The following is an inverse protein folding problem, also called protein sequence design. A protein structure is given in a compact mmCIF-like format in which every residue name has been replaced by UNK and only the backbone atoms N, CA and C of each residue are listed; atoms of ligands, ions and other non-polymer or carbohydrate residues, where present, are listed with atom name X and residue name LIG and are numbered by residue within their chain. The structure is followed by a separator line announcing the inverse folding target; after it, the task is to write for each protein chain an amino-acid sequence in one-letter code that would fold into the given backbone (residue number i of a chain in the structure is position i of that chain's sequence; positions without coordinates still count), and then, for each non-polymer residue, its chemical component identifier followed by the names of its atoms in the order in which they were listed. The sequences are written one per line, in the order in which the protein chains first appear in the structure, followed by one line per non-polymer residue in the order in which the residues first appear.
data_IF_193854359115
#
_entry.id   IF_193854359115
#
_cell.length_a   1.000
_cell.length_b   1.000
_cell.length_c   1.000
_cell.angle_alpha   90.00
_cell.angle_beta   90.00
_cell.angle_gamma   90.00
#
_symmetry.space_group_name_H-M   'P 1'
#
loop_
_entity.id
_entity.type
_entity.pdbx_description
1 polymer ?
#
# COMPACT_ATOMS: atom_id res chain seq x y z
N UNK A 1 -17.69 7.84 12.71
CA UNK A 1 -16.31 8.51 12.15
C UNK A 1 -16.20 8.55 10.96
N UNK A 2 -16.13 9.02 9.58
CA UNK A 2 -15.74 9.38 8.47
C UNK A 2 -14.11 9.34 8.26
N UNK A 3 -14.07 7.79 7.67
CA UNK A 3 -12.46 7.48 7.48
C UNK A 3 -12.18 7.91 6.30
N UNK A 4 -11.23 9.08 5.83
CA UNK A 4 -10.84 9.42 4.74
C UNK A 4 -9.67 8.76 4.05
N UNK A 5 -9.20 7.95 4.69
CA UNK A 5 -8.68 6.52 4.29
C UNK A 5 -9.34 5.37 3.66
N UNK A 6 -10.55 5.33 3.42
CA UNK A 6 -11.40 4.48 3.16
C UNK A 6 -11.16 3.94 2.14
N UNK A 7 -10.59 2.90 0.81
CA UNK A 7 -10.81 2.70 -0.47
C UNK A 7 -11.76 1.83 -1.17
N UNK A 8 -12.50 0.93 0.06
CA UNK A 8 -14.02 0.37 -0.13
C UNK A 8 -14.37 -0.56 0.68
N UNK A 9 -15.74 -0.27 1.14
CA UNK A 9 -16.36 -0.98 2.00
C UNK A 9 -17.79 -1.79 1.31
N UNK A 10 -17.79 -3.53 1.65
CA UNK A 10 -18.63 -4.47 1.84
C UNK A 10 -19.28 -4.30 3.18
N UNK A 11 -20.65 -4.65 3.06
CA UNK A 11 -21.70 -4.93 4.41
C UNK A 11 -22.32 -6.07 4.11
N UNK A 12 -22.40 -6.63 5.18
CA UNK A 12 -24.07 -7.78 5.61
C UNK A 12 -24.50 -6.67 6.83
N UNK A 13 -25.69 -7.97 6.96
CA UNK A 13 -26.53 -7.61 8.08
C UNK A 13 -25.64 -6.92 9.39
N UNK A 14 -24.63 -8.37 9.72
CA UNK A 14 -23.58 -8.79 11.01
C UNK A 14 -22.24 -8.77 10.70
N UNK A 15 -21.89 -8.22 9.00
CA UNK A 15 -20.58 -8.03 8.97
C UNK A 15 -20.42 -6.84 8.02
N UNK A 16 -18.94 -6.59 8.28
CA UNK A 16 -18.24 -5.29 7.65
C UNK A 16 -16.95 -6.05 6.68
N UNK A 17 -16.04 -5.75 5.84
CA UNK A 17 -15.12 -5.49 5.15
C UNK A 17 -14.80 -4.24 4.76
N UNK A 18 -13.70 -4.04 5.29
CA UNK A 18 -13.26 -2.65 5.22
C UNK A 18 -11.78 -2.56 4.36
N UNK A 19 -11.17 -2.18 3.37
CA UNK A 19 -9.85 -1.62 2.97
C UNK A 19 -9.28 -0.09 3.19
N UNK A 20 -8.22 0.38 3.55
CA UNK A 20 -7.82 1.18 4.16
C UNK A 20 -6.64 1.74 3.21
N UNK A 21 -6.31 2.40 2.77
CA UNK A 21 -4.61 3.18 2.39
C UNK A 21 -3.77 3.79 3.74
N UNK A 22 -2.44 3.06 3.81
CA UNK A 22 -1.44 3.55 4.53
C UNK A 22 -0.02 3.83 3.89
N UNK A 23 -0.70 4.11 2.24
CA UNK A 23 0.67 4.16 1.65
C UNK A 23 1.54 5.47 1.44
N UNK A 24 2.85 5.29 1.96
CA UNK A 24 4.36 6.28 2.16
C UNK A 24 4.59 6.38 0.86
N UNK A 25 4.86 7.45 0.46
CA UNK A 25 6.36 7.60 -0.17
C UNK A 25 7.43 7.72 0.26
N UNK A 26 8.71 6.56 -0.45
CA UNK A 26 9.92 6.70 -0.17
C UNK A 26 10.42 8.03 -0.37
N UNK A 27 11.34 7.66 1.60
CA UNK A 27 11.66 9.53 1.65
C UNK A 27 13.33 9.20 1.54
N UNK A 28 14.03 7.79 1.05
CA UNK A 28 15.00 7.17 1.34
C UNK A 28 15.73 7.31 2.54
N UNK A 29 15.40 7.52 3.82
CA UNK A 29 15.60 7.23 5.11
C UNK A 29 15.60 6.05 5.86
N UNK A 30 16.49 5.72 6.76
CA UNK A 30 16.41 4.63 6.95
C UNK A 30 15.34 3.84 8.05
N UNK A 31 14.74 4.52 8.55
CA UNK A 31 12.91 4.64 9.04
C UNK A 31 12.66 4.10 8.51
N UNK A 32 12.54 5.06 7.62
CA UNK A 32 10.65 5.44 6.93
C UNK A 32 11.09 4.75 5.56
N UNK A 33 11.93 4.70 5.03
CA UNK A 33 12.53 4.78 3.77
C UNK A 33 13.06 2.99 3.35
N UNK A 34 13.17 3.35 1.67
CA UNK A 34 14.85 2.53 1.11
C UNK A 34 15.26 2.81 0.71
N UNK A 35 16.49 2.50 1.04
CA UNK A 35 17.69 2.98 -0.05
C UNK A 35 18.06 2.79 -1.76
N UNK A 36 17.00 1.59 -1.72
CA UNK A 36 16.97 1.53 -3.45
C UNK A 36 15.82 2.13 -3.69
N UNK A 37 15.43 2.41 -5.16
CA UNK A 37 14.59 3.01 -5.67
C UNK A 37 12.98 2.25 -5.84
N UNK A 38 12.65 2.68 -5.30
CA UNK A 38 10.76 2.32 -4.95
C UNK A 38 9.94 3.18 -4.55
N UNK A 39 8.95 3.56 -5.31
CA UNK A 39 7.95 4.03 -5.16
C UNK A 39 7.53 4.35 -3.56
N UNK A 40 7.20 3.29 -3.42
CA UNK A 40 6.69 2.81 -1.86
C UNK A 40 7.68 2.24 -0.94
N UNK A 41 7.42 3.55 0.60
CA UNK A 41 8.44 3.11 1.37
C UNK A 41 8.14 2.44 2.98
N UNK A 42 9.02 1.95 3.52
CA UNK A 42 9.15 0.71 4.19
C UNK A 42 7.71 0.54 5.08
N UNK A 43 6.94 1.20 5.59
CA UNK A 43 5.57 1.10 5.94
C UNK A 43 4.45 1.74 5.32
N UNK A 44 4.42 1.27 4.03
CA UNK A 44 3.56 1.69 2.87
C UNK A 44 2.58 0.37 3.04
N UNK A 45 1.32 0.78 3.39
CA UNK A 45 0.55 -0.76 3.81
C UNK A 45 -1.00 -0.45 2.76
N UNK A 46 -1.65 -1.53 2.48
CA UNK A 46 -2.79 -1.54 2.09
C UNK A 46 -3.51 -2.58 3.13
N UNK A 47 -4.56 -1.84 4.23
CA UNK A 47 -4.99 -2.57 5.47
C UNK A 47 -6.50 -2.75 5.30
N UNK A 48 -6.70 -4.03 5.30
CA UNK A 48 -7.88 -5.57 5.02
C UNK A 48 -8.28 -5.37 6.58
N UNK A 49 -10.16 -5.17 6.86
CA UNK A 49 -10.32 -4.82 8.35
C UNK A 49 -11.93 -5.87 7.92
N UNK A 50 -12.06 -6.76 8.91
CA UNK A 50 -12.92 -7.45 8.45
C UNK A 50 -13.74 -7.33 10.41
N UNK A 51 -14.85 -7.21 10.63
CA UNK A 51 -15.62 -6.60 11.70
C UNK A 51 -16.67 -7.60 11.84
N UNK A 52 -17.19 -8.37 12.55
CA UNK A 52 -18.17 -9.50 12.40
C UNK A 52 -18.98 -8.93 13.94
N UNK A 53 -20.26 -8.49 13.76
CA UNK A 53 -20.88 -8.34 15.36
C UNK A 53 -21.74 -9.16 15.58
N UNK A 54 -21.99 -10.48 14.95
CA UNK A 54 -23.14 -11.79 15.32
C UNK A 54 -23.08 -11.73 17.01
N UNK A 55 -21.97 -11.23 17.50
CA UNK A 55 -21.85 -11.94 19.00
C UNK A 55 -21.62 -10.27 19.27
N UNK A 56 -22.79 -8.88 18.93
CA UNK A 56 -22.77 -7.83 19.66
C UNK A 56 -21.49 -7.06 19.14
N UNK A 57 -21.65 -5.67 19.51
CA UNK A 57 -21.34 -4.38 18.67
C UNK A 57 -19.81 -4.05 19.78
N UNK A 58 -19.32 -3.34 19.60
CA UNK A 58 -17.61 -2.51 20.32
C UNK A 58 -17.27 -3.72 20.44
N UNK A 59 -17.05 -3.72 21.86
CA UNK A 59 -15.74 -4.43 22.12
C UNK A 59 -16.16 -6.02 22.45
N UNK A 60 -17.94 -6.91 22.27
CA UNK A 60 -17.83 -7.77 21.72
C UNK A 60 -17.62 -7.82 19.89
N UNK A 61 -17.40 -7.01 19.12
CA UNK A 61 -17.33 -7.25 17.86
C UNK A 61 -15.94 -7.78 17.93
N UNK A 62 -15.88 -8.89 17.04
CA UNK A 62 -15.00 -9.63 16.29
C UNK A 62 -14.01 -9.34 15.28
N UNK A 63 -13.03 -8.13 15.42
CA UNK A 63 -12.24 -7.85 14.51
C UNK A 63 -10.85 -8.61 14.13
N UNK A 64 -10.43 -8.57 13.08
CA UNK A 64 -9.71 -9.24 12.38
C UNK A 64 -8.86 -7.76 11.25
N UNK A 65 -7.61 -7.93 11.39
CA UNK A 65 -7.27 -6.68 10.85
C UNK A 65 -5.74 -7.68 10.64
N UNK A 66 -5.49 -7.39 8.16
CA UNK A 66 -4.38 -7.63 8.02
C UNK A 66 -3.62 -6.49 7.10
N UNK A 67 -2.50 -6.11 6.96
CA UNK A 67 -1.79 -5.06 6.68
C UNK A 67 -0.25 -6.30 5.63
N UNK A 68 -1.48 -5.63 4.48
CA UNK A 68 -0.58 -6.00 2.96
C UNK A 68 0.43 -4.93 2.39
N UNK A 69 1.83 -5.41 2.37
CA UNK A 69 2.44 -4.59 1.49
C UNK A 69 2.36 -3.89 0.03
N UNK A 70 2.54 -3.30 -0.90
CA UNK A 70 2.31 -3.17 -2.07
C UNK A 70 2.38 -4.22 -2.85
N UNK A 71 3.51 -4.86 -2.62
CA UNK A 71 4.17 -6.05 -3.76
C UNK A 71 3.66 -7.20 -3.09
N UNK A 72 3.06 -7.75 -2.28
CA UNK A 72 2.07 -8.29 -1.94
C UNK A 72 0.55 -8.86 -2.09
N UNK A 73 0.67 -7.30 -2.38
CA UNK A 73 -1.21 -7.06 -3.59
C UNK A 73 -1.11 -7.10 -4.47
N UNK A 74 -0.36 -6.63 -5.13
CA UNK A 74 0.48 -7.14 -6.65
C UNK A 74 0.37 -8.76 -6.94
N UNK A 75 1.04 -9.80 -5.76
CA UNK A 75 1.14 -10.92 -6.41
C UNK A 75 -0.60 -11.65 -5.99
N UNK A 76 -1.41 -10.86 -4.89
CA UNK A 76 -2.75 -11.22 -4.83
C UNK A 76 -3.76 -11.17 -6.01
N UNK A 77 -2.86 -9.57 -6.90
CA UNK A 77 -4.24 -9.33 -8.11
C UNK A 77 -3.54 -10.71 -9.31
N UNK A 78 -2.40 -10.53 -9.10
CA UNK A 78 -1.76 -11.38 -10.65
C UNK A 78 -2.89 -12.98 -10.45
N UNK A 79 -2.52 -13.37 -8.72
CA UNK A 79 -3.67 -14.71 -8.86
C UNK A 79 -5.28 -14.06 -9.15
N UNK A 80 -5.46 -13.19 -8.64
CA UNK A 80 -7.39 -12.86 -9.27
C UNK A 80 -7.80 -12.57 -10.47
N UNK A 81 -6.64 -12.08 -10.99
CA UNK A 81 -7.14 -11.72 -12.83
C UNK A 81 -7.60 -12.52 -13.34
N UNK A 82 -8.42 -12.35 -14.50
CA UNK A 82 -8.62 -13.32 -15.59
C UNK A 82 -9.39 -14.74 -14.86
N UNK A 83 -9.65 -14.93 -13.41
CA UNK A 83 -10.28 -16.02 -12.77
C UNK A 83 -11.66 -15.81 -12.48
N UNK A 84 -12.80 -16.04 -13.05
CA UNK A 84 -14.32 -14.83 -13.08
C UNK A 84 -14.92 -16.44 -11.73
N UNK A 85 -14.53 -17.90 -12.18
CA UNK A 85 -15.14 -18.81 -11.71
C UNK A 85 -14.06 -19.73 -10.38
N UNK A 86 -13.11 -18.51 -10.43
CA UNK A 86 -11.92 -19.36 -9.08
C UNK A 86 -11.32 -20.32 -9.65
N UNK A 87 -11.47 -21.34 -10.84
CA UNK A 87 -10.76 -22.70 -11.44
C UNK A 87 -9.02 -21.97 -11.68
N UNK A 88 -8.47 -21.05 -12.30
CA UNK A 88 -7.52 -20.61 -12.76
C UNK A 88 -6.61 -19.63 -11.22
N UNK A 89 -7.78 -19.25 -10.14
CA UNK A 89 -7.45 -18.89 -8.98
C UNK A 89 -6.94 -20.19 -8.02
N UNK A 90 -6.93 -21.10 -8.39
CA UNK A 90 -6.92 -21.86 -7.26
C UNK A 90 -5.55 -23.31 -7.47
N UNK A 91 -5.44 -23.34 -9.20
CA UNK A 91 -3.98 -23.19 -9.70
C UNK A 91 -2.57 -22.41 -9.75
N UNK A 92 -3.22 -21.08 -9.77
CA UNK A 92 -2.25 -19.58 -9.12
C UNK A 92 -2.24 -19.91 -7.91
N UNK A 93 -2.60 -20.18 -6.80
CA UNK A 93 -2.66 -19.90 -5.72
C UNK A 93 -1.74 -21.41 -4.65
N UNK A 94 -1.86 -22.70 -5.59
CA UNK A 94 -0.99 -23.67 -5.11
C UNK A 94 0.38 -23.37 -5.60
N UNK A 95 0.32 -22.68 -6.94
CA UNK A 95 1.91 -22.46 -7.78
C UNK A 95 2.93 -21.39 -6.55
N UNK A 96 1.52 -20.42 -5.80
CA UNK A 96 2.03 -19.24 -5.09
C UNK A 96 2.48 -19.71 -3.80
N UNK A 97 2.02 -20.94 -3.60
CA UNK A 97 2.16 -21.16 -1.79
C UNK A 97 3.07 -22.26 -1.47
N UNK A 98 3.29 -22.95 -3.18
CA UNK A 98 4.39 -23.93 -2.78
C UNK A 98 5.61 -23.53 -2.65
N UNK A 99 5.78 -22.11 -2.96
CA UNK A 99 7.37 -21.27 -2.74
C UNK A 99 7.33 -20.60 -1.37
N UNK A 100 5.85 -20.55 -0.67
CA UNK A 100 5.90 -20.43 1.27
C UNK A 100 5.85 -21.63 1.43
N UNK A 101 6.15 -22.75 0.79
CA UNK A 101 5.78 -24.01 1.65
C UNK A 101 3.96 -24.33 2.47
N UNK A 102 3.55 -23.95 1.51
CA UNK A 102 2.16 -23.84 2.44
C UNK A 102 1.30 -24.98 1.76
N UNK A 103 0.53 -26.07 1.65
CA UNK A 103 -0.24 -26.80 0.96
C UNK A 103 -1.64 -26.18 0.97
N UNK A 104 -1.90 -25.19 0.28
CA UNK A 104 -3.71 -24.72 -0.09
C UNK A 104 -3.66 -24.21 -1.27
N UNK A 105 -4.90 -24.64 -1.60
CA UNK A 105 -5.68 -23.98 -3.22
C UNK A 105 -6.22 -23.04 -2.92
N UNK A 106 -5.65 -21.65 -1.61
CA UNK A 106 -6.40 -20.66 -1.66
C UNK A 106 -4.81 -19.64 -1.21
N UNK A 107 -4.88 -18.47 -1.94
CA UNK A 107 -3.85 -17.60 -1.56
C UNK A 107 -3.59 -17.29 -0.11
N UNK A 108 -2.89 -17.61 0.49
CA UNK A 108 -2.63 -17.14 2.07
C UNK A 108 -1.13 -16.63 2.37
N UNK A 109 -1.05 -15.92 3.18
CA UNK A 109 0.17 -14.74 3.77
C UNK A 109 -0.11 -14.74 5.43
N UNK A 110 1.07 -15.23 5.97
CA UNK A 110 0.83 -15.39 7.36
C UNK A 110 2.82 -14.63 7.77
N UNK A 111 2.33 -13.45 8.70
CA UNK A 111 3.10 -12.46 9.74
C UNK A 111 3.16 -12.98 10.69
N UNK A 112 4.41 -13.10 11.44
CA UNK A 112 4.80 -12.92 12.22
C UNK A 112 5.45 -11.53 13.01
N UNK A 113 4.89 -11.15 14.36
CA UNK A 113 5.31 -9.73 14.78
C UNK A 113 7.03 -10.49 15.88
N UNK A 114 8.10 -10.70 15.15
CA UNK A 114 9.16 -10.99 16.24
C UNK A 114 9.62 -10.65 17.05
N UNK A 115 9.67 -8.89 16.78
CA UNK A 115 9.68 -8.00 17.45
C UNK A 115 8.91 -7.99 19.12
N UNK A 116 7.65 -8.18 19.08
CA UNK A 116 7.29 -7.98 20.12
C UNK A 116 6.80 -9.58 20.78
N UNK A 117 6.72 -9.63 22.00
CA UNK A 117 6.58 -10.86 22.53
C UNK A 117 5.37 -10.60 23.64
N UNK A 118 4.37 -11.26 23.77
CA UNK A 118 3.74 -11.48 25.15
C UNK A 118 4.49 -11.98 26.61
N UNK A 119 3.70 -11.81 27.59
CA UNK A 119 4.35 -12.43 28.43
C UNK A 119 4.48 -14.32 28.90
N UNK A 120 3.77 -14.63 28.04
CA UNK A 120 4.09 -15.67 27.80
C UNK A 120 5.48 -16.14 26.61
N UNK A 121 5.83 -15.16 26.36
CA UNK A 121 7.26 -15.28 25.08
C UNK A 121 6.67 -15.75 23.62
N UNK A 122 5.26 -15.44 24.15
CA UNK A 122 4.93 -15.74 22.42
C UNK A 122 4.42 -14.27 21.20
N UNK A 123 4.88 -14.20 19.88
CA UNK A 123 4.69 -13.45 19.08
C UNK A 123 3.46 -13.62 18.47
N UNK A 124 2.77 -12.51 18.43
CA UNK A 124 1.40 -12.52 17.82
C UNK A 124 1.99 -12.80 16.13
N UNK A 125 1.32 -13.26 15.56
CA UNK A 125 1.07 -13.73 14.22
C UNK A 125 -0.42 -13.24 13.60
N UNK A 126 -0.43 -12.97 12.14
CA UNK A 126 -1.56 -12.51 11.23
C UNK A 126 -1.59 -13.58 10.13
N UNK A 127 -2.87 -14.34 9.84
CA UNK A 127 -2.92 -14.59 8.13
C UNK A 127 -4.06 -13.79 7.61
N UNK A 128 -4.04 -13.96 6.70
CA UNK A 128 -4.66 -13.51 5.58
C UNK A 128 -5.03 -14.59 4.79
N UNK A 129 -6.35 -15.20 4.12
CA UNK A 129 -6.77 -16.17 3.02
C UNK A 129 -7.80 -15.61 2.29
N UNK A 130 -7.34 -15.92 1.03
CA UNK A 130 -8.68 -15.99 0.17
C UNK A 130 -8.78 -17.14 -0.97
N UNK A 131 -10.16 -17.57 -0.55
CA UNK A 131 -10.24 -18.52 -1.32
C UNK A 131 -11.83 -18.68 -2.35
N UNK A 132 -12.00 -19.52 -3.18
CA UNK A 132 -13.00 -19.74 -3.93
C UNK A 132 -13.70 -21.32 -3.28
N UNK A 133 -15.00 -20.57 -2.37
CA UNK A 133 -15.23 -21.83 -2.06
C UNK A 133 -16.74 -22.44 -3.29
N UNK A 134 -16.32 -23.12 -4.00
CA UNK A 134 -17.19 -24.09 -5.43
C UNK A 134 -18.72 -24.70 -4.67
N UNK A 135 -18.26 -24.96 -3.32
CA UNK A 135 -19.72 -25.81 -2.72
C UNK A 135 -20.63 -25.09 -2.23
N UNK A 136 -20.19 -23.44 -2.12
CA UNK A 136 -21.54 -22.10 -1.48
C UNK A 136 -22.72 -22.93 -2.48
N UNK A 137 -24.19 -23.14 -2.19
CA UNK A 137 -25.24 -22.48 -2.82
C UNK A 137 -25.25 -21.02 -3.94
N UNK A 138 -24.75 -19.98 -2.16
CA UNK A 138 -25.32 -18.71 -2.71
C UNK A 138 -23.96 -18.01 -3.71
N UNK A 139 -24.30 -17.12 -4.48
CA UNK A 139 -23.56 -16.23 -5.21
C UNK A 139 -22.28 -15.74 -4.53
N UNK A 140 -22.26 -15.34 -3.30
CA UNK A 140 -20.82 -15.30 -3.00
C UNK A 140 -19.77 -15.96 -2.29
N UNK A 141 -19.08 -16.20 -3.25
CA UNK A 141 -18.03 -17.54 -3.13
C UNK A 141 -17.25 -17.05 -2.96
N UNK A 142 -16.51 -16.01 -2.60
CA UNK A 142 -15.13 -15.81 -2.66
C UNK A 142 -14.80 -15.14 -1.22
N UNK A 143 -14.23 -15.97 -0.44
CA UNK A 143 -14.24 -16.01 1.32
C UNK A 143 -12.62 -15.08 1.57
N UNK A 144 -12.96 -13.85 2.45
CA UNK A 144 -11.41 -13.76 2.60
C UNK A 144 -11.74 -13.89 4.10
N UNK A 145 -11.17 -13.93 4.76
CA UNK A 145 -10.51 -14.77 5.80
C UNK A 145 -9.09 -14.25 6.68
N UNK A 146 -9.70 -13.81 8.01
CA UNK A 146 -8.67 -12.96 8.50
C UNK A 146 -8.28 -13.61 9.89
N UNK A 147 -7.23 -14.43 10.27
CA UNK A 147 -6.79 -14.98 11.76
C UNK A 147 -5.69 -13.80 12.00
N UNK A 148 -5.89 -14.39 13.74
CA UNK A 148 -5.14 -13.47 14.78
C UNK A 148 -4.93 -14.50 15.43
N UNK A 149 -3.40 -14.86 15.74
CA UNK A 149 -2.90 -16.21 16.56
C UNK A 149 -1.56 -15.59 17.19
N UNK A 150 -1.08 -16.43 18.07
CA UNK A 150 0.52 -16.39 18.80
C UNK A 150 0.77 -17.41 18.64
N UNK A 151 2.50 -17.14 18.77
CA UNK A 151 3.53 -18.54 18.55
C UNK A 151 4.88 -17.80 18.87
N UNK A 152 5.49 -19.38 19.05
CA UNK A 152 6.88 -18.84 18.96
C UNK A 152 7.73 -18.25 17.83
N UNK A 153 8.50 -17.23 17.49
CA UNK A 153 8.71 -17.13 16.71
C UNK A 153 10.53 -17.50 16.02
N UNK A 154 10.21 -18.39 14.75
CA UNK A 154 11.89 -19.36 14.12
C UNK A 154 11.91 -18.06 13.16
N UNK A 155 13.23 -17.52 13.00
CA UNK A 155 14.10 -17.46 11.92
C UNK A 155 14.86 -18.32 11.20
N UNK A 156 14.82 -18.67 10.03
CA UNK A 156 15.10 -19.37 8.73
C UNK A 156 15.93 -18.43 7.96
N UNK A 157 17.33 -18.71 8.06
CA UNK A 157 18.60 -17.84 7.20
C UNK A 157 18.41 -18.88 5.97
N UNK A 158 18.24 -17.92 4.81
CA UNK A 158 18.18 -18.38 3.46
C UNK A 158 20.12 -18.22 3.13
N UNK A 159 20.47 -19.49 2.72
CA UNK A 159 21.73 -19.23 2.05
C UNK A 159 22.35 -17.77 1.10
N UNK A 160 21.43 -16.64 0.55
CA UNK A 160 21.77 -16.02 -0.09
C UNK A 160 21.35 -14.76 1.97
N UNK A 161 21.37 -14.91 2.72
CA UNK A 161 21.61 -14.05 3.43
C UNK A 161 20.90 -13.11 4.08
N UNK A 162 19.61 -13.76 3.90
CA UNK A 162 18.11 -13.17 3.49
C UNK A 162 17.12 -14.23 4.62
N UNK A 163 16.72 -13.55 5.55
CA UNK A 163 16.11 -14.00 7.17
C UNK A 163 14.18 -14.17 6.84
N UNK A 164 13.93 -15.02 7.25
CA UNK A 164 12.39 -15.27 7.11
C UNK A 164 11.81 -15.84 8.16
N UNK A 165 10.69 -14.79 9.02
CA UNK A 165 10.37 -15.49 10.29
C UNK A 165 9.17 -15.69 9.80
N UNK A 166 8.46 -17.20 10.82
CA UNK A 166 7.39 -17.94 10.75
C UNK A 166 7.32 -18.28 12.28
N UNK A 167 5.89 -19.26 11.96
CA UNK A 167 5.68 -19.52 13.73
C UNK A 167 6.00 -21.11 13.82
N UNK A 168 7.18 -21.01 14.66
CA UNK A 168 8.01 -22.12 15.07
C UNK A 168 6.65 -23.52 15.20
N UNK A 169 6.66 -24.37 14.38
CA UNK A 169 5.72 -25.62 14.21
C UNK A 169 5.75 -26.35 15.92
N UNK A 170 3.95 -26.36 16.28
CA UNK A 170 3.52 -26.93 17.51
C UNK A 170 3.84 -25.98 18.52
N UNK A 171 3.93 -24.88 18.19
CA UNK A 171 3.62 -22.99 19.68
C UNK A 171 2.38 -22.36 18.71
N UNK A 172 1.51 -22.67 17.54
CA UNK A 172 0.98 -21.79 17.22
C UNK A 172 -0.47 -22.16 17.81
N UNK A 173 -1.28 -20.82 18.37
CA UNK A 173 -2.64 -21.05 19.58
C UNK A 173 -3.38 -19.76 18.77
N UNK A 174 -4.55 -20.07 18.02
CA UNK A 174 -5.51 -19.38 17.53
C UNK A 174 -5.83 -19.05 18.63
N UNK A 175 -6.17 -17.39 18.39
CA UNK A 175 -7.24 -16.17 19.34
C UNK A 175 -7.93 -15.59 18.73
N UNK A 176 -8.33 -15.59 17.37
CA UNK A 176 -9.73 -15.08 16.66
C UNK A 176 -9.56 -15.36 15.67
N UNK A 177 -11.00 -15.41 15.12
CA UNK A 177 -10.85 -15.70 13.33
C UNK A 177 -12.16 -14.35 12.78
N UNK A 178 -12.05 -14.12 11.59
CA UNK A 178 -13.33 -13.59 11.04
C UNK A 178 -13.47 -14.02 9.48
N UNK A 179 -14.73 -13.52 9.05
CA UNK A 179 -14.38 -13.93 7.70
C UNK A 179 -15.12 -13.07 7.07
N UNK A 180 -15.30 -12.52 5.31
CA UNK A 180 -16.30 -12.03 4.71
C UNK A 180 -16.39 -12.53 3.30
N UNK A 181 -17.30 -12.77 2.97
CA UNK A 181 -17.65 -13.42 1.50
C UNK A 181 -18.48 -12.38 0.50
N UNK A 182 -17.16 -12.28 -0.72
CA UNK A 182 -17.95 -11.25 -1.91
C UNK A 182 -18.68 -12.33 -2.77
N UNK A 183 -19.35 -11.92 -3.99
CA UNK A 183 -19.75 -12.62 -5.03
C UNK A 183 -18.53 -11.62 -5.82
N UNK A 184 -18.95 -12.35 -7.38
CA UNK A 184 -18.06 -12.09 -8.39
C UNK A 184 -18.13 -10.67 -9.33
N UNK A 185 -19.54 -9.56 -8.66
CA UNK A 185 -19.22 -8.48 -9.16
C UNK A 185 -18.53 -7.60 -8.13
N UNK A 186 -19.01 -7.82 -6.88
CA UNK A 186 -18.02 -7.32 -5.59
C UNK A 186 -16.31 -7.65 -5.95
N UNK A 187 -16.26 -8.61 -5.83
CA UNK A 187 -14.92 -9.23 -5.93
C UNK A 187 -14.32 -8.55 -7.22
N UNK A 188 -15.22 -8.23 -8.66
CA UNK A 188 -14.47 -7.53 -9.46
C UNK A 188 -14.53 -5.87 -9.83
N UNK A 189 -15.28 -5.62 -8.43
CA UNK A 189 -15.39 -4.11 -8.17
C UNK A 189 -13.71 -3.77 -7.36
N UNK A 190 -13.62 -4.91 -6.07
CA UNK A 190 -12.64 -4.87 -5.25
C UNK A 190 -11.61 -4.82 -5.99
N UNK A 191 -10.88 -5.60 -6.76
CA UNK A 191 -9.65 -5.94 -7.85
C UNK A 191 -9.57 -4.58 -8.83
N UNK A 192 -10.76 -3.94 -9.49
CA UNK A 192 -10.88 -2.54 -10.05
C UNK A 192 -10.53 -1.63 -9.65
N UNK A 193 -11.11 -1.65 -7.96
CA UNK A 193 -11.08 -0.03 -7.53
C UNK A 193 -9.62 0.42 -6.68
N UNK A 194 -9.24 -1.12 -5.94
CA UNK A 194 -7.73 -1.11 -5.44
C UNK A 194 -6.68 -1.48 -6.46
N UNK A 195 -6.36 -1.82 -7.86
CA UNK A 195 -5.72 -1.99 -8.75
C UNK A 195 -5.51 -0.25 -9.19
N UNK A 196 -6.83 -0.10 -9.46
CA UNK A 196 -6.72 2.12 -10.42
C UNK A 196 -5.87 2.56 -9.00
N UNK A 197 -6.60 2.55 -7.49
CA UNK A 197 -6.14 3.27 -6.39
C UNK A 197 -4.84 3.15 -6.48
N UNK A 198 -3.71 2.02 -6.36
CA UNK A 198 -2.45 1.48 -6.36
C UNK A 198 -1.54 2.51 -7.69
N UNK A 199 -1.91 2.43 -8.51
CA UNK A 199 -1.57 2.34 -10.32
C UNK A 199 -1.90 4.39 -10.21
N UNK A 200 -2.73 4.56 -9.59
CA UNK A 200 -2.82 6.36 -9.33
C UNK A 200 -2.12 7.02 -8.50
N UNK A 201 -2.02 6.25 -7.45
CA UNK A 201 -1.22 7.13 -6.22
C UNK A 201 0.47 6.91 -6.62
N UNK A 202 0.73 5.60 -7.08
CA UNK A 202 2.30 5.88 -7.73
C UNK A 202 2.53 6.35 -8.82
N UNK A 203 1.83 6.94 -9.91
CA UNK A 203 1.91 8.07 -11.05
C UNK A 203 1.84 9.38 -10.00
N UNK A 204 1.19 9.78 -9.10
CA UNK A 204 1.37 11.13 -8.45
C UNK A 204 2.15 11.27 -7.51
N UNK A 205 2.65 9.97 -7.05
CA UNK A 205 3.81 10.19 -6.09
C UNK A 205 5.95 9.79 -6.57
N UNK A 206 5.67 9.27 -7.92
CA UNK A 206 6.36 8.97 -8.41
C UNK A 206 7.61 10.13 -8.77
N UNK A 207 7.30 11.52 -8.94
CA UNK A 207 7.89 12.77 -9.10
C UNK A 207 8.32 12.58 -7.36
N UNK A 208 7.59 12.87 -6.31
CA UNK A 208 8.42 13.21 -5.35
C UNK A 208 9.28 12.17 -5.07
N UNK A 209 8.91 10.78 -4.99
CA UNK A 209 10.04 9.91 -4.54
C UNK A 209 11.43 10.51 -5.55
N UNK A 210 11.44 10.78 -6.61
CA UNK A 210 12.68 11.41 -7.48
C UNK A 210 13.31 12.71 -6.60
N UNK A 211 12.18 13.46 -6.18
CA UNK A 211 12.71 15.12 -5.60
C UNK A 211 13.72 14.56 -4.34
N UNK A 212 12.54 13.28 -3.14
CA UNK A 212 14.07 12.50 -2.22
C UNK A 212 14.84 12.02 -2.43
N UNK A 213 15.13 11.39 -3.73
CA UNK A 213 15.88 10.84 -4.48
C UNK A 213 17.30 11.21 -4.27
N UNK A 214 17.00 12.84 -5.33
CA UNK A 214 18.00 13.60 -5.86
C UNK A 214 18.85 14.18 -4.43
N UNK A 215 17.87 14.22 -3.64
CA UNK A 215 18.06 15.16 -2.03
C UNK A 215 19.21 14.00 -1.25
N UNK A 216 18.94 12.37 -1.21
CA UNK A 216 19.64 11.42 -0.78
C UNK A 216 20.75 11.36 -1.80
N UNK A 217 21.24 11.59 -2.91
CA UNK A 217 22.05 11.39 -3.47
C UNK A 217 23.20 12.94 -3.10
N UNK A 218 22.31 13.98 -2.92
CA UNK A 218 23.03 14.90 -2.73
C UNK A 218 23.67 14.73 -1.03
N UNK A 219 23.44 14.44 -0.22
CA UNK A 219 23.60 13.69 1.45
C UNK A 219 25.19 12.69 0.77
N UNK A 220 24.51 12.08 -0.11
CA UNK A 220 25.55 10.87 0.03
C UNK A 220 27.18 11.56 -0.89
N UNK A 221 26.69 12.47 -1.71
CA UNK A 221 28.12 12.95 -2.10
C UNK A 221 28.76 13.61 -0.97
N UNK A 222 28.41 14.31 -0.08
CA UNK A 222 28.75 14.94 1.12
C UNK A 222 28.91 14.58 2.54
N UNK A 223 28.62 13.16 2.43
CA UNK A 223 29.15 12.66 3.67
C UNK A 223 29.85 10.77 2.95
N UNK A 224 29.84 10.52 1.84
CA UNK A 224 30.37 9.25 1.32
C UNK A 224 29.21 8.17 1.09
N UNK A 225 29.45 7.45 0.16
CA UNK A 225 28.47 6.59 0.01
C UNK A 225 28.67 4.89 0.36
N UNK A 226 29.35 4.90 1.45
CA UNK A 226 29.41 3.77 1.99
C UNK A 226 28.18 3.02 2.90
N UNK A 227 27.55 2.07 2.60
CA UNK A 227 26.91 1.39 3.50
C UNK A 227 26.62 1.84 5.20
N UNK A 228 28.18 1.56 5.93
CA UNK A 228 28.34 2.16 7.58
C UNK A 228 27.86 3.56 7.88
N UNK A 229 28.35 4.32 6.25
CA UNK A 229 28.51 5.59 6.67
C UNK A 229 27.09 5.97 6.30
N UNK A 230 26.39 5.75 5.15
CA UNK A 230 24.75 6.03 5.07
C UNK A 230 23.96 5.88 5.97
N UNK A 231 24.24 4.34 6.97
CA UNK A 231 23.92 3.90 8.09
C UNK A 231 23.57 4.80 9.30
N UNK A 232 24.65 5.67 9.27
CA UNK A 232 25.07 6.71 10.58
C UNK A 232 24.45 7.89 10.51
N UNK A 233 24.64 8.58 9.08
CA UNK A 233 23.37 9.64 9.05
C UNK A 233 22.09 9.33 9.07
N UNK A 234 21.99 8.31 8.37
CA UNK A 234 20.27 7.99 7.65
C UNK A 234 19.81 7.39 8.58
N UNK A 235 19.93 7.31 9.96
CA UNK A 235 19.73 6.26 10.94
C UNK A 235 18.36 7.38 11.41
N UNK A 236 18.65 8.71 11.77
CA UNK A 236 17.87 9.73 12.72
C UNK A 236 17.62 11.12 12.01
N UNK A 237 16.45 11.38 11.90
CA UNK A 237 15.76 12.62 11.94
C UNK A 237 15.25 12.81 13.28
N UNK A 238 16.00 13.29 14.30
CA UNK A 238 15.51 14.05 15.35
C UNK A 238 14.34 15.06 14.77
N UNK A 239 12.95 14.68 15.56
CA UNK A 239 11.98 15.63 15.08
C UNK A 239 11.91 17.36 15.13
N UNK A 240 13.05 17.51 16.05
CA UNK A 240 13.89 19.00 16.17
C UNK A 240 14.21 19.60 14.76
N UNK A 241 14.65 18.56 13.31
CA UNK A 241 15.33 19.03 12.48
C UNK A 241 14.22 18.70 11.55
N UNK A 242 12.82 18.55 12.03
CA UNK A 242 11.65 19.12 11.04
C UNK A 242 11.32 20.27 11.56
N UNK A 243 11.83 21.06 12.40
CA UNK A 243 11.46 22.18 12.75
C UNK A 243 12.70 23.41 12.00
N UNK A 244 13.43 23.00 12.53
CA UNK A 244 14.84 24.00 12.53
C UNK A 244 14.91 24.16 10.52
N UNK A 245 14.77 23.12 9.69
CA UNK A 245 15.13 23.06 8.02
C UNK A 245 13.53 24.07 7.70
N UNK A 246 12.74 24.01 8.27
CA UNK A 246 11.13 24.54 8.61
C UNK A 246 11.39 26.22 8.28
N UNK A 247 12.50 26.62 9.51
CA UNK A 247 12.94 28.19 9.93
C UNK A 247 13.93 28.72 9.15
N UNK A 248 15.33 27.81 8.83
CA UNK A 248 16.02 28.41 7.81
C UNK A 248 15.87 28.36 6.43
N UNK A 249 14.86 27.85 5.82
CA UNK A 249 14.53 27.87 4.66
C UNK A 249 13.54 28.85 4.01
N UNK A 250 13.44 29.44 5.42
CA UNK A 250 12.21 30.66 5.24
C UNK A 250 12.78 32.53 4.86
N UNK A 251 14.26 32.21 4.12
CA UNK A 251 14.64 33.05 3.64
C UNK A 251 14.55 32.62 1.76
N UNK A 252 13.97 32.10 1.54
CA UNK A 252 13.06 31.82 0.10
C UNK A 252 11.30 32.38 0.27
N UNK A 253 11.41 33.76 0.25
CA UNK A 253 9.69 33.85 0.01
C UNK A 253 9.15 33.50 -1.18
N UNK A 254 8.12 32.10 -0.87
CA UNK A 254 7.18 32.20 -1.64
C UNK A 254 5.93 32.34 -0.98
N UNK A 255 6.07 33.86 -1.25
CA UNK A 255 4.55 34.65 -1.34
C UNK A 255 3.82 33.94 -2.31
N UNK A 256 3.32 32.89 -2.56
CA UNK A 256 1.86 32.47 -3.56
C UNK A 256 0.74 32.66 -2.62
N UNK A 257 0.64 33.91 -2.73
CA UNK A 257 -0.32 34.38 -3.32
C UNK A 257 -0.97 33.59 -4.94
N UNK A 258 -2.35 33.56 -5.08
CA UNK A 258 -2.73 33.10 -6.21
C UNK A 258 -1.84 33.90 -7.34
N UNK A 259 -0.61 33.87 -7.90
CA UNK A 259 0.29 34.28 -8.90
C UNK A 259 -0.70 33.50 -9.86
N UNK A 260 -1.38 34.27 -11.12
CA UNK A 260 -1.75 33.90 -12.04
C UNK A 260 -0.72 34.36 -13.36
N UNK A 261 0.12 33.57 -13.88
CA UNK A 261 0.54 33.66 -14.77
C UNK A 261 0.40 33.51 -16.15
N UNK A 262 -0.55 34.60 -16.58
CA UNK A 262 -1.32 34.85 -18.05
C UNK A 262 -2.17 33.88 -18.22
N UNK A 263 -3.34 34.22 -19.38
CA UNK A 263 -4.48 33.61 -19.54
C UNK A 263 -4.18 32.88 -21.11
N UNK A 264 -5.15 31.36 -20.83
CA UNK A 264 -5.16 30.71 -21.81
C UNK A 264 -5.09 30.86 -23.18
N UNK A 265 -4.46 30.19 -24.21
CA UNK A 265 -4.41 31.23 -25.24
C UNK A 265 -5.55 30.68 -26.38
N UNK A 266 -6.15 29.89 -25.85
CA UNK A 266 -7.12 29.00 -26.67
C UNK A 266 -8.36 29.59 -25.86
N UNK A 267 -8.85 30.00 -24.71
CA UNK A 267 -10.36 30.41 -23.92
C UNK A 267 -10.24 31.62 -23.17
N UNK A 268 -9.01 32.00 -23.17
CA UNK A 268 -8.94 33.46 -22.19
C UNK A 268 -8.74 33.24 -20.89
N UNK A 269 -9.44 32.12 -20.53
CA UNK A 269 -9.20 32.25 -18.85
C UNK A 269 -8.07 32.17 -18.22
N UNK A 270 -7.82 32.68 -17.18
CA UNK A 270 -6.72 33.16 -16.29
C UNK A 270 -6.11 31.50 -15.82
N UNK A 271 -4.46 31.37 -15.93
CA UNK A 271 -4.10 30.01 -15.91
C UNK A 271 -2.84 30.34 -14.82
N UNK A 272 -3.14 29.28 -13.48
CA UNK A 272 -2.11 29.01 -12.33
C UNK A 272 -0.97 29.22 -13.64
N UNK A 273 0.34 29.79 -12.70
CA UNK A 273 1.64 29.69 -12.86
C UNK A 273 1.92 28.09 -13.24
N UNK A 274 1.74 27.52 -12.44
CA UNK A 274 2.30 26.11 -12.62
C UNK A 274 1.76 25.11 -13.64
N UNK A 275 0.45 25.26 -13.94
CA UNK A 275 -0.91 24.81 -15.08
C UNK A 275 0.53 25.55 -16.38
N UNK A 276 0.59 27.23 -16.38
CA UNK A 276 0.93 27.63 -17.56
C UNK A 276 2.43 27.14 -18.28
N UNK A 277 3.41 26.82 -16.59
CA UNK A 277 4.68 26.48 -17.23
C UNK A 277 4.40 24.76 -17.47
N UNK A 278 3.49 24.10 -16.94
CA UNK A 278 3.67 22.94 -17.27
C UNK A 278 3.04 22.50 -19.19
N UNK A 279 1.95 23.63 -19.45
CA UNK A 279 1.29 23.51 -20.56
C UNK A 279 1.84 24.13 -21.73
N UNK A 280 2.65 24.77 -21.52
CA UNK A 280 3.91 25.36 -22.66
C UNK A 280 5.37 24.35 -22.82
N UNK A 281 5.65 24.02 -21.44
CA UNK A 281 7.01 22.40 -22.01
C UNK A 281 6.02 21.49 -22.67
N UNK A 282 4.61 21.06 -22.69
CA UNK A 282 3.96 19.75 -23.47
C UNK A 282 3.81 20.61 -24.64
N UNK A 283 2.77 21.45 -24.60
CA UNK A 283 2.33 21.89 -26.14
C UNK A 283 2.56 23.14 -26.97
N UNK A 284 4.18 23.73 -26.40
CA UNK A 284 4.05 24.98 -26.44
C UNK A 284 3.47 26.06 -26.66
N UNK A 285 2.52 25.76 -25.82
CA UNK A 285 1.81 27.22 -25.60
C UNK A 285 0.73 27.45 -24.02
N UNK A 286 0.65 28.04 -23.87
CA UNK A 286 0.18 28.48 -22.55
C UNK A 286 -1.53 28.30 -22.32
N UNK A 287 -1.47 26.93 -22.00
CA UNK A 287 -2.69 26.33 -22.08
C UNK A 287 -3.84 25.92 -20.71
N UNK A 288 -5.29 26.15 -20.29
CA UNK A 288 -5.80 25.62 -19.70
C UNK A 288 -5.78 23.91 -19.34
N UNK A 289 -5.67 23.13 -18.66
CA UNK A 289 -6.21 22.07 -18.66
C UNK A 289 -7.40 21.64 -19.28
N UNK A 290 -8.29 22.04 -19.56
CA UNK A 290 -9.35 21.47 -20.57
C UNK A 290 -8.61 21.41 -22.10
N UNK A 291 -8.22 23.12 -22.06
CA UNK A 291 -7.43 23.07 -23.61
C UNK A 291 -6.35 22.62 -24.29
N UNK A 292 -5.66 22.61 -23.05
CA UNK A 292 -4.39 20.97 -23.14
C UNK A 292 -4.70 19.65 -23.63
N UNK A 293 -5.70 19.14 -23.14
CA UNK A 293 -6.76 17.66 -23.44
C UNK A 293 -7.06 17.96 -24.89
N UNK A 294 -8.05 18.75 -24.97
CA UNK A 294 -8.03 18.99 -26.73
C UNK A 294 -7.13 19.40 -27.32
N UNK A 295 -6.03 20.04 -27.70
CA UNK A 295 -4.96 20.43 -28.11
C UNK A 295 -4.37 18.85 -28.75
N UNK A 296 -3.96 18.50 -27.81
CA UNK A 296 -2.99 17.25 -27.37
C UNK A 296 -4.41 16.01 -28.45
N UNK A 297 -5.19 16.14 -28.17
CA UNK A 297 -6.25 15.09 -29.01
C UNK A 297 -6.71 15.72 -30.32
N UNK A 298 -6.38 16.78 -31.23
CA UNK A 298 -6.55 16.84 -32.21
C UNK A 298 -4.88 17.05 -33.10
N UNK A 299 -3.78 17.26 -32.33
CA UNK A 299 -2.76 16.66 -33.23
C UNK A 299 -2.16 14.97 -33.11
N UNK A 300 -3.47 14.12 -32.72
CA UNK A 300 -3.11 12.51 -32.46
C UNK A 300 -4.09 12.18 -33.81
N UNK A 301 -4.66 13.20 -34.75
CA UNK A 301 -5.09 12.73 -35.75
C UNK A 301 -4.77 13.10 -37.48
#
# INVERSE_FOLDING_TARGET
MISSRKLIKFGRDTSIMEVKDNLQVNDFWNDTGFVETTVHGKYSRIEFNIVDVKNGKKEKANVGEFKMTPSELEGLFQILTNSPNGIKFKERAIIFNKMNKVDSDSFTLMKIHHFYKNDENLSPAYTLKVSYEDAMRNDSKWKFFIETAEGEAECIEHKNGGRLYHVKKGTYKKINEVSFYLNNAEMNSFIRIISRHMRIWEEINYPKMLEYRAQFEKRARDNNYDEDTINTWNSKQTKAEKVEKIENDKSLELTKENIFNGKCEECGCDVKEVVATFTKQITGKNLCIPCKTSYVNKQSK
#
